data_IF_801286069214
#
_entry.id   IF_801286069214
#
_cell.length_a   1.000
_cell.length_b   1.000
_cell.length_c   1.000
_cell.angle_alpha   90.00
_cell.angle_beta   90.00
_cell.angle_gamma   90.00
#
_symmetry.space_group_name_H-M   'P 1'
#
loop_
_entity.id
_entity.type
_entity.pdbx_description
1 polymer ?
#
# COMPACT_ATOMS: atom_id res chain seq x y z
N UNK A 1 -6.79 3.25 -16.76
CA UNK A 1 -6.89 1.74 -15.78
C UNK A 1 -6.23 0.57 -16.44
N UNK A 2 -5.66 -0.17 -15.01
CA UNK A 2 -4.34 -1.82 -15.82
C UNK A 2 -5.50 -2.23 -17.14
N UNK A 3 -6.62 -2.41 -17.13
CA UNK A 3 -8.00 -2.89 -17.93
C UNK A 3 -7.26 -2.55 -19.32
N UNK A 4 -7.14 -1.08 -19.29
CA UNK A 4 -7.07 -0.50 -21.22
C UNK A 4 -5.65 -0.63 -21.65
N UNK A 5 -4.83 -0.94 -21.02
CA UNK A 5 -3.24 -1.10 -21.29
C UNK A 5 -3.25 -2.85 -21.72
N UNK A 6 -3.91 -3.63 -21.04
CA UNK A 6 -4.15 -5.21 -21.89
C UNK A 6 -3.89 -5.40 -23.15
N UNK A 7 -3.29 -5.62 -24.21
CA UNK A 7 -3.79 -6.21 -25.37
C UNK A 7 -5.26 -6.57 -25.60
N UNK A 8 -5.84 -7.68 -24.54
CA UNK A 8 -7.28 -8.30 -24.46
C UNK A 8 -7.83 -7.75 -23.52
N UNK A 9 -8.66 -6.82 -23.10
CA UNK A 9 -9.22 -5.99 -22.25
C UNK A 9 -10.17 -7.25 -21.71
N UNK A 10 -11.42 -7.84 -22.73
CA UNK A 10 -12.23 -8.80 -22.00
C UNK A 10 -11.73 -10.30 -21.06
N UNK A 11 -10.51 -10.70 -21.24
CA UNK A 11 -9.25 -11.59 -20.05
C UNK A 11 -9.58 -10.90 -18.75
N UNK A 12 -9.35 -9.54 -18.92
CA UNK A 12 -8.42 -9.04 -17.28
C UNK A 12 -9.35 -9.65 -16.27
N UNK A 13 -10.61 -10.38 -16.10
CA UNK A 13 -11.24 -11.27 -14.81
C UNK A 13 -10.80 -12.23 -14.96
N UNK A 14 -10.45 -13.40 -15.77
CA UNK A 14 -9.34 -14.37 -15.70
C UNK A 14 -8.38 -14.26 -15.40
N UNK A 15 -7.31 -13.29 -15.93
CA UNK A 15 -5.51 -13.03 -15.39
C UNK A 15 -5.76 -12.68 -13.75
N UNK A 16 -7.02 -11.99 -13.55
CA UNK A 16 -7.20 -10.87 -12.34
C UNK A 16 -7.38 -12.51 -11.58
N UNK A 17 -8.33 -13.87 -11.24
CA UNK A 17 -8.55 -14.21 -11.07
C UNK A 17 -7.30 -15.78 -11.00
N UNK A 18 -6.72 -15.81 -11.77
CA UNK A 18 -5.48 -16.73 -11.73
C UNK A 18 -3.99 -16.09 -10.90
N UNK A 19 -4.21 -14.71 -10.93
CA UNK A 19 -2.96 -14.44 -10.57
C UNK A 19 -3.09 -14.11 -8.72
N UNK A 20 -4.88 -14.15 -8.39
CA UNK A 20 -4.85 -14.42 -7.22
C UNK A 20 -4.94 -15.76 -6.81
N UNK A 21 -5.29 -16.89 -7.58
CA UNK A 21 -5.11 -18.13 -7.00
C UNK A 21 -3.11 -18.43 -6.44
N UNK A 22 -2.65 -17.89 -7.85
CA UNK A 22 -1.33 -18.25 -7.26
C UNK A 22 -0.87 -17.70 -6.76
N UNK A 23 -1.12 -15.98 -6.22
CA UNK A 23 -0.66 -15.51 -5.38
C UNK A 23 -1.02 -15.87 -3.64
N UNK A 24 -2.50 -16.85 -3.78
CA UNK A 24 -2.85 -17.53 -2.83
C UNK A 24 -1.74 -18.76 -1.92
N UNK A 25 -1.40 -19.38 -3.19
CA UNK A 25 -0.81 -20.72 -3.30
C UNK A 25 0.63 -20.31 -2.88
N UNK A 26 1.29 -19.15 -3.25
CA UNK A 26 2.77 -18.49 -2.50
C UNK A 26 2.71 -18.56 -0.89
N UNK A 27 1.41 -17.11 -1.11
CA UNK A 27 1.79 -17.07 0.10
C UNK A 27 1.30 -18.10 1.80
N UNK A 28 0.46 -18.91 0.79
CA UNK A 28 -0.01 -20.06 2.00
C UNK A 28 1.30 -21.04 2.13
N UNK A 29 2.08 -21.19 0.91
CA UNK A 29 3.53 -22.06 1.01
C UNK A 29 4.45 -21.48 1.88
N UNK A 30 4.63 -19.97 1.45
CA UNK A 30 5.61 -19.70 2.11
C UNK A 30 5.17 -19.52 3.51
N UNK A 31 4.28 -18.81 3.93
CA UNK A 31 3.11 -19.51 5.65
C UNK A 31 3.62 -20.07 5.89
N UNK A 32 3.33 -21.25 5.47
CA UNK A 32 3.17 -22.94 5.99
C UNK A 32 4.68 -23.38 6.26
N UNK A 33 5.79 -23.10 5.39
CA UNK A 33 7.37 -23.41 5.46
C UNK A 33 8.31 -22.79 6.83
N UNK A 34 7.79 -21.05 6.69
CA UNK A 34 7.98 -20.63 8.05
C UNK A 34 7.73 -21.13 9.13
N UNK A 35 6.36 -20.97 9.39
CA UNK A 35 5.88 -21.86 10.73
C UNK A 35 6.54 -23.02 10.79
N UNK A 36 6.84 -24.14 10.01
CA UNK A 36 7.55 -25.03 10.56
C UNK A 36 9.12 -24.99 10.92
N UNK A 37 9.42 -24.33 10.08
CA UNK A 37 10.99 -23.94 10.24
C UNK A 37 10.97 -23.47 12.14
N UNK A 38 10.52 -22.26 11.99
CA UNK A 38 10.69 -21.10 13.02
C UNK A 38 9.75 -21.33 14.56
N UNK A 39 8.77 -22.35 14.39
CA UNK A 39 7.58 -22.72 15.19
C UNK A 39 7.38 -21.84 16.49
N UNK A 40 7.09 -22.42 17.80
CA UNK A 40 7.55 -21.03 18.76
C UNK A 40 8.31 -20.19 18.66
N UNK A 41 9.09 -19.71 17.51
CA UNK A 41 9.91 -18.43 17.55
C UNK A 41 9.70 -17.76 16.57
N UNK A 42 8.56 -17.92 16.14
CA UNK A 42 8.31 -17.32 14.72
C UNK A 42 7.69 -15.65 15.12
N UNK A 43 8.57 -14.66 14.97
CA UNK A 43 8.46 -13.52 15.47
C UNK A 43 7.02 -12.86 14.64
N UNK A 44 6.38 -11.99 14.71
CA UNK A 44 5.82 -11.22 13.95
C UNK A 44 5.90 -10.76 12.22
N UNK A 45 7.15 -10.28 12.36
CA UNK A 45 7.99 -10.17 11.32
C UNK A 45 8.91 -11.34 10.93
N UNK A 46 8.59 -12.09 10.13
CA UNK A 46 9.72 -13.48 9.76
C UNK A 46 11.19 -13.31 9.21
N UNK A 47 11.24 -12.06 8.63
CA UNK A 47 12.59 -11.48 8.22
C UNK A 47 13.50 -11.73 9.79
N UNK A 48 13.16 -11.20 11.04
CA UNK A 48 13.63 -11.04 12.05
C UNK A 48 14.14 -12.71 12.80
N UNK A 49 13.52 -13.41 11.84
CA UNK A 49 13.84 -15.19 12.68
C UNK A 49 14.88 -15.58 11.82
N UNK A 50 15.22 -14.40 10.90
CA UNK A 50 16.50 -15.37 9.87
C UNK A 50 17.92 -15.62 10.86
N UNK A 51 18.41 -16.64 11.07
CA UNK A 51 19.72 -16.27 11.47
C UNK A 51 20.80 -16.49 10.96
N UNK A 52 20.83 -15.72 10.07
CA UNK A 52 22.27 -14.92 9.15
C UNK A 52 21.97 -13.90 9.06
N UNK A 53 23.29 -12.92 9.45
CA UNK A 53 22.61 -11.77 9.83
C UNK A 53 23.35 -10.88 8.58
N UNK A 54 23.74 -11.72 7.65
CA UNK A 54 23.97 -11.07 6.11
C UNK A 54 22.47 -11.25 5.54
N UNK A 55 22.36 -12.41 5.48
CA UNK A 55 21.06 -12.75 4.59
C UNK A 55 19.68 -11.76 5.27
N UNK A 56 19.78 -11.74 6.75
CA UNK A 56 18.79 -10.80 6.84
C UNK A 56 18.80 -9.31 6.80
N UNK A 57 20.10 -8.76 6.60
CA UNK A 57 20.49 -7.49 6.03
C UNK A 57 19.85 -7.28 4.73
N UNK A 58 20.14 -8.10 3.85
CA UNK A 58 19.87 -8.06 2.54
C UNK A 58 18.03 -8.02 1.98
N UNK A 59 17.90 -8.89 2.75
CA UNK A 59 16.19 -9.48 2.72
C UNK A 59 15.82 -7.73 3.50
N UNK A 60 15.93 -7.31 4.58
CA UNK A 60 15.54 -6.17 5.36
C UNK A 60 15.45 -5.23 3.89
N UNK A 61 16.77 -4.84 3.47
CA UNK A 61 17.22 -3.64 2.42
C UNK A 61 15.92 -3.86 1.60
N UNK A 62 15.56 -4.80 0.74
CA UNK A 62 14.91 -4.98 -0.62
C UNK A 62 13.59 -4.69 0.08
N UNK A 63 13.26 -5.36 1.31
CA UNK A 63 11.64 -5.02 1.14
C UNK A 63 11.72 -3.32 1.68
N UNK A 64 12.41 -2.52 2.30
CA UNK A 64 12.62 -1.58 2.80
C UNK A 64 12.65 -0.46 1.23
N UNK A 65 13.33 -1.01 0.27
CA UNK A 65 13.30 -0.31 -1.10
C UNK A 65 12.14 -1.02 -2.26
N UNK A 66 11.67 -2.08 -2.06
CA UNK A 66 10.25 -2.54 -2.60
C UNK A 66 9.18 -1.55 -1.65
N UNK A 67 9.20 -1.05 -0.27
CA UNK A 67 8.02 0.15 -0.29
C UNK A 67 8.41 1.20 -0.45
N UNK A 68 9.26 1.95 -0.34
CA UNK A 68 9.80 3.05 -1.25
C UNK A 68 9.25 3.62 -2.51
N UNK A 69 9.35 2.51 -3.09
CA UNK A 69 8.84 2.15 -5.05
C UNK A 69 7.65 2.02 -4.68
N UNK A 70 6.73 1.22 -3.68
CA UNK A 70 5.12 1.08 -3.67
C UNK A 70 4.24 1.90 -3.33
N UNK A 71 5.44 2.96 -2.08
CA UNK A 71 4.55 3.88 -1.38
C UNK A 71 3.70 5.32 -1.94
N UNK A 72 3.98 5.70 -3.33
CA UNK A 72 3.67 6.25 -4.16
C UNK A 72 2.25 5.84 -4.41
N UNK A 73 1.77 4.67 -4.84
CA UNK A 73 1.00 3.69 -5.98
C UNK A 73 -0.50 4.34 -4.81
N UNK A 74 -0.69 3.35 -3.50
CA UNK A 74 -1.70 3.62 -2.89
C UNK A 74 -1.95 4.71 -2.12
N UNK A 75 -0.95 5.74 -2.26
CA UNK A 75 -0.85 6.95 -2.05
C UNK A 75 -2.05 7.89 -2.78
N UNK A 76 -1.13 7.76 -3.77
CA UNK A 76 -2.02 9.06 -4.61
C UNK A 76 -3.46 8.32 -5.29
N UNK A 77 -3.86 6.69 -5.19
CA UNK A 77 -4.98 6.38 -5.34
C UNK A 77 -5.75 7.26 -3.77
N UNK A 78 -5.38 6.59 -3.04
CA UNK A 78 -6.21 7.45 -1.90
C UNK A 78 -6.63 8.90 -1.55
N UNK A 79 -5.03 9.80 -2.16
CA UNK A 79 -5.88 10.94 -2.23
C UNK A 79 -6.36 11.28 -3.16
N UNK A 80 -6.24 10.74 -4.48
CA UNK A 80 -7.33 11.13 -5.69
C UNK A 80 -8.80 10.47 -4.87
N UNK A 81 -9.06 9.18 -4.37
CA UNK A 81 -10.14 8.84 -4.18
C UNK A 81 -11.26 9.83 -2.67
N UNK A 82 -10.28 10.24 -1.85
CA UNK A 82 -10.51 11.25 -0.79
C UNK A 82 -11.30 12.56 -1.61
N UNK A 83 -10.14 13.00 -2.43
CA UNK A 83 -10.46 14.37 -2.70
C UNK A 83 -11.62 13.99 -4.15
N UNK A 84 -11.92 13.01 -4.55
CA UNK A 84 -13.36 12.59 -5.43
C UNK A 84 -14.42 12.75 -4.27
N UNK A 85 -14.27 12.58 -2.85
CA UNK A 85 -15.46 11.98 -1.98
C UNK A 85 -15.75 13.39 -1.23
N UNK A 86 -14.58 14.41 -0.85
CA UNK A 86 -14.78 15.35 -0.13
C UNK A 86 -14.32 16.71 -0.63
N UNK A 87 -13.94 16.90 -1.81
CA UNK A 87 -13.85 18.06 -2.25
C UNK A 87 -13.94 18.45 -4.05
N UNK A 88 -15.36 18.10 -4.55
CA UNK A 88 -15.58 17.95 -5.89
C UNK A 88 -16.58 19.28 -6.00
N UNK A 89 -16.94 20.07 -4.98
CA UNK A 89 -17.17 21.10 -4.62
C UNK A 89 -19.24 21.23 -4.73
N UNK A 90 -20.08 21.79 -4.26
CA UNK A 90 -21.41 22.48 -4.15
C UNK A 90 -22.01 21.83 -5.40
N UNK A 91 -23.33 21.24 -5.62
CA UNK A 91 -23.89 20.96 -4.35
C UNK A 91 -23.24 19.57 -3.95
N UNK A 92 -22.57 18.71 -4.70
CA UNK A 92 -22.08 17.31 -4.42
C UNK A 92 -21.03 17.19 -3.25
N UNK A 93 -20.34 17.86 -2.70
CA UNK A 93 -19.48 17.69 -1.40
C UNK A 93 -19.33 18.94 -0.47
N UNK A 94 -18.97 18.88 0.78
CA UNK A 94 -19.23 20.06 1.65
C UNK A 94 -18.04 20.70 1.41
N UNK A 95 -16.94 20.16 0.76
CA UNK A 95 -15.97 21.25 0.70
C UNK A 95 -15.52 21.91 -0.26
N UNK A 96 -14.72 23.16 -0.84
CA UNK A 96 -14.80 23.77 -2.16
C UNK A 96 -13.11 22.76 -2.84
N UNK A 97 -13.10 23.05 -3.81
CA UNK A 97 -12.12 22.36 -4.73
C UNK A 97 -10.72 22.31 -4.21
N UNK A 98 -9.76 21.34 -4.40
CA UNK A 98 -8.34 21.91 -4.15
C UNK A 98 -7.56 22.28 -4.95
N UNK A 99 -8.13 21.89 -6.29
CA UNK A 99 -7.54 22.69 -7.69
C UNK A 99 -8.07 24.03 -7.58
N UNK A 100 -6.84 24.92 -8.27
CA UNK A 100 -7.37 26.28 -8.81
C UNK A 100 -7.65 25.75 -10.19
N UNK A 101 -8.31 27.13 -10.76
CA UNK A 101 -8.90 27.25 -12.31
C UNK A 101 -7.90 27.03 -13.28
N UNK A 102 -6.86 27.40 -13.09
CA UNK A 102 -5.10 27.86 -13.91
C UNK A 102 -5.19 26.02 -13.57
N UNK A 103 -4.87 25.46 -12.96
CA UNK A 103 -4.60 23.31 -12.61
C UNK A 103 -3.46 23.60 -11.31
N UNK A 104 -3.45 24.93 -11.25
CA UNK A 104 -2.22 24.68 -9.51
C UNK A 104 -2.94 24.68 -8.54
N UNK A 105 -2.34 23.86 -7.45
CA UNK A 105 -2.64 23.07 -5.91
C UNK A 105 -3.22 24.10 -5.54
N UNK A 106 -4.10 24.80 -4.73
CA UNK A 106 -4.28 25.62 -3.79
C UNK A 106 -3.74 24.43 -2.04
N UNK A 107 -2.88 26.19 -1.28
CA UNK A 107 -2.28 25.93 -0.44
C UNK A 107 -3.42 24.90 0.61
N UNK A 108 -4.63 24.75 0.54
CA UNK A 108 -5.45 24.20 1.14
C UNK A 108 -5.30 22.36 0.61
N UNK A 109 -4.97 22.09 -0.83
CA UNK A 109 -4.95 21.18 -0.47
C UNK A 109 -3.64 20.47 -0.25
N UNK A 110 -2.45 21.18 -0.25
CA UNK A 110 -1.17 20.47 0.14
C UNK A 110 -1.35 20.37 1.54
N UNK A 111 -1.93 21.28 2.13
CA UNK A 111 -2.30 21.06 3.62
C UNK A 111 -3.09 19.79 4.20
N UNK A 112 -3.64 19.42 3.25
CA UNK A 112 -4.43 17.78 3.02
C UNK A 112 -3.65 17.00 2.87
N UNK A 113 -3.24 17.07 1.83
CA UNK A 113 -2.18 16.07 1.26
C UNK A 113 -0.89 15.88 2.59
N UNK A 114 -0.51 16.66 2.75
CA UNK A 114 0.59 16.65 4.17
C UNK A 114 -0.01 15.79 5.41
N UNK A 115 -1.34 16.52 5.67
CA UNK A 115 -2.47 16.01 6.95
C UNK A 115 -2.50 14.38 6.66
N UNK A 116 -2.52 14.00 5.29
CA UNK A 116 -2.90 12.44 5.30
C UNK A 116 -1.74 11.68 5.58
N UNK A 117 -0.51 12.43 5.28
CA UNK A 117 1.29 11.62 5.31
C UNK A 117 1.48 11.56 7.10
N UNK A 118 1.21 12.83 8.04
CA UNK A 118 1.36 13.02 9.00
C UNK A 118 0.19 12.01 10.01
N UNK A 119 -0.28 11.95 9.55
CA UNK A 119 -2.26 11.00 10.07
C UNK A 119 -1.44 9.77 10.04
N UNK A 120 -1.14 9.37 8.68
CA UNK A 120 -0.25 7.79 8.52
C UNK A 120 0.59 7.61 9.80
N UNK A 121 1.86 8.73 9.62
CA UNK A 121 3.00 8.55 10.50
C UNK A 121 2.71 8.20 12.01
N UNK A 122 1.42 9.23 12.50
CA UNK A 122 0.72 9.18 13.91
C UNK A 122 0.53 8.34 14.33
N UNK A 123 -0.19 7.05 13.02
CA UNK A 123 -0.98 6.00 13.20
C UNK A 123 0.63 4.96 14.15
N UNK A 124 1.59 4.87 12.64
CA UNK A 124 2.43 3.82 12.59
C UNK A 124 3.54 3.95 14.53
N UNK A 125 3.27 5.59 14.83
CA UNK A 125 4.20 6.07 15.90
C UNK A 125 3.73 5.59 17.43
N UNK A 126 1.99 5.49 17.20
CA UNK A 126 1.14 5.05 18.33
C UNK A 126 0.81 3.70 18.45
N UNK A 127 1.17 2.85 16.93
CA UNK A 127 0.60 1.78 16.48
C UNK A 127 1.43 0.67 16.15
N UNK A 128 3.16 0.17 16.42
CA UNK A 128 3.98 0.16 15.90
C UNK A 128 3.29 -2.09 15.84
N UNK A 129 2.19 -2.27 16.24
CA UNK A 129 2.14 -4.10 16.16
C UNK A 129 1.83 -3.98 14.71
N UNK A 130 2.90 -4.50 14.11
CA UNK A 130 2.89 -5.29 12.22
C UNK A 130 1.71 -6.12 12.35
N UNK A 131 1.28 -7.05 13.31
CA UNK A 131 0.30 -8.14 13.26
C UNK A 131 -1.32 -7.28 13.35
N UNK A 132 -1.46 -6.17 13.34
CA UNK A 132 -2.68 -5.63 13.60
C UNK A 132 -2.99 -4.62 12.08
N UNK A 133 -2.20 -4.25 11.35
CA UNK A 133 -2.14 -3.37 10.00
C UNK A 133 -2.39 -5.13 8.83
#
# INVERSE_FOLDING_TARGET
TLEGNMEDPSKFEWMLDWSHIWAAIFKALFGYICFLTFQNDTQQVITNNLPSAGFRGLVNICLVVKALLSYPLPYYAACELLERTFFRGQPKTRFPTIWALDGELKVWGLAWRVGLVLFTILMACFIPHFAIL
#
